data_IF_894385756032
#
_entry.id   IF_894385756032
#
_cell.length_a   1.000
_cell.length_b   1.000
_cell.length_c   1.000
_cell.angle_alpha   90.00
_cell.angle_beta   90.00
_cell.angle_gamma   90.00
#
_symmetry.space_group_name_H-M   'P 1'
#
loop_
_entity.id
_entity.type
_entity.pdbx_description
1 polymer ?
#
# COMPACT_ATOMS: atom_id res chain seq x y z
N UNK A 1 -7.92 -10.02 -1.25
CA UNK A 1 -7.65 -10.63 -1.14
C UNK A 1 -6.26 -11.33 -2.08
N UNK A 2 -6.06 -10.68 -3.01
CA UNK A 2 -4.91 -11.35 -4.07
C UNK A 2 -3.93 -10.32 -3.63
N UNK A 3 -4.05 -8.99 -3.33
CA UNK A 3 -2.85 -7.99 -2.92
C UNK A 3 -1.83 -8.69 -1.79
N UNK A 4 -2.58 -8.80 -1.02
CA UNK A 4 -2.21 -9.80 0.49
C UNK A 4 -1.94 -10.74 -0.34
N UNK A 5 -2.46 -12.17 -0.42
CA UNK A 5 -1.74 -13.17 -0.99
C UNK A 5 -0.20 -13.03 -1.79
N UNK A 6 -0.42 -12.15 -2.97
CA UNK A 6 0.89 -12.20 -3.73
C UNK A 6 1.67 -11.35 -2.81
N UNK A 7 1.80 -10.46 -1.91
CA UNK A 7 2.83 -9.63 -0.72
C UNK A 7 3.31 -10.93 -0.02
N UNK A 8 2.41 -12.01 0.50
CA UNK A 8 2.96 -13.57 1.21
C UNK A 8 3.86 -14.38 0.58
N UNK A 9 3.42 -14.33 -0.92
CA UNK A 9 4.23 -15.23 -1.97
C UNK A 9 5.71 -14.51 -2.50
N UNK A 10 5.84 -13.35 -1.73
CA UNK A 10 7.28 -12.52 -2.24
C UNK A 10 7.15 -11.91 -2.92
N UNK A 11 5.54 -11.65 -4.31
CA UNK A 11 5.59 -11.41 -5.28
C UNK A 11 5.16 -10.02 -5.22
N UNK A 12 6.44 -8.98 -4.55
CA UNK A 12 6.19 -7.90 -4.31
C UNK A 12 6.27 -6.83 -5.18
N UNK A 13 6.32 -6.39 -6.55
CA UNK A 13 5.82 -6.17 -7.78
C UNK A 13 4.49 -6.16 -7.96
N UNK A 14 4.10 -7.14 -7.68
CA UNK A 14 2.29 -7.36 -8.15
C UNK A 14 1.58 -6.84 -7.07
N UNK A 15 1.63 -7.50 -5.48
CA UNK A 15 1.88 -6.37 -4.48
C UNK A 15 0.99 -5.28 -5.05
N UNK A 16 2.33 -4.51 -5.31
CA UNK A 16 2.07 -3.16 -5.43
C UNK A 16 0.95 -2.86 -6.20
N UNK A 17 1.25 -3.19 -7.26
CA UNK A 17 0.41 -2.89 -8.55
C UNK A 17 -1.27 -3.27 -7.99
N UNK A 18 -1.75 -4.42 -7.25
CA UNK A 18 -2.74 -4.91 -6.62
C UNK A 18 -3.29 -3.68 -5.56
N UNK A 19 -2.10 -3.38 -4.85
CA UNK A 19 -2.60 -2.76 -3.67
C UNK A 19 -2.87 -0.92 -4.34
N UNK A 20 -2.21 -0.57 -5.32
CA UNK A 20 -2.39 1.04 -5.55
C UNK A 20 -3.79 0.80 -6.11
N UNK A 21 -4.81 -0.39 -6.78
CA UNK A 21 -5.93 -0.21 -7.29
C UNK A 21 -6.47 -0.74 -5.85
N UNK A 22 -6.13 -1.52 -4.88
CA UNK A 22 -7.64 -1.74 -3.84
C UNK A 22 -7.38 0.03 -3.00
N UNK A 23 -6.08 0.51 -2.77
CA UNK A 23 -5.99 1.67 -2.09
C UNK A 23 -6.70 3.06 -2.55
N UNK A 24 -6.71 3.28 -4.01
CA UNK A 24 -7.99 4.02 -4.63
C UNK A 24 -9.58 3.54 -4.08
N UNK A 25 -9.87 2.17 -4.42
CA UNK A 25 -11.10 2.33 -4.10
C UNK A 25 -11.61 2.43 -2.82
N UNK A 26 -10.99 1.69 -1.84
CA UNK A 26 -11.00 2.09 -0.12
C UNK A 26 -11.18 3.74 0.08
N UNK A 27 -10.19 4.48 -0.65
CA UNK A 27 -10.62 6.33 -0.42
C UNK A 27 -11.99 6.57 -0.95
N UNK A 28 -12.77 5.74 -1.82
CA UNK A 28 -13.76 6.07 -2.57
C UNK A 28 -15.00 5.58 -1.97
N UNK A 29 -14.71 4.60 -1.38
CA UNK A 29 -16.20 3.92 -0.73
C UNK A 29 -16.59 3.57 0.49
N UNK A 30 -15.39 4.59 1.91
CA UNK A 30 -15.38 3.93 2.77
C UNK A 30 -14.67 2.86 3.40
N UNK A 31 -14.05 3.24 3.83
CA UNK A 31 -12.91 2.16 5.15
C UNK A 31 -13.24 2.64 5.99
N UNK A 32 -12.64 1.80 7.36
CA UNK A 32 -12.92 2.18 8.50
C UNK A 32 -10.50 2.78 8.50
N UNK A 33 -10.53 3.77 9.44
CA UNK A 33 -9.57 4.08 9.14
C UNK A 33 -8.07 3.12 9.67
N UNK A 34 -8.38 2.23 10.63
CA UNK A 34 -7.40 0.97 10.65
C UNK A 34 -7.48 0.24 9.27
N UNK A 35 -9.06 0.38 8.92
CA UNK A 35 -8.19 -0.53 7.06
C UNK A 35 -7.64 0.32 6.03
N UNK A 36 -7.83 1.50 5.96
CA UNK A 36 -6.84 2.08 4.78
C UNK A 36 -5.51 2.14 5.35
N UNK A 37 -5.81 2.61 7.08
CA UNK A 37 -3.77 2.57 7.70
C UNK A 37 -3.52 0.97 7.21
N UNK A 38 -3.73 -0.07 7.06
CA UNK A 38 -3.18 -1.43 7.04
C UNK A 38 -3.23 -1.33 5.47
N UNK A 39 -3.49 -1.07 4.50
CA UNK A 39 -3.87 -0.97 3.15
C UNK A 39 -2.14 -0.16 3.09
N UNK A 40 -1.98 1.04 3.41
CA UNK A 40 -1.08 2.18 2.85
C UNK A 40 -0.38 1.39 3.76
N UNK A 41 0.11 0.71 4.87
CA UNK A 41 1.18 0.07 5.36
C UNK A 41 1.92 -1.25 4.41
N UNK A 42 0.88 -1.89 3.89
CA UNK A 42 1.19 -2.96 3.61
C UNK A 42 1.83 -2.38 2.12
N UNK A 43 1.28 -1.13 1.33
CA UNK A 43 1.66 -0.70 0.17
C UNK A 43 3.31 -0.30 0.56
N UNK A 44 3.33 0.80 1.24
CA UNK A 44 5.04 1.02 1.50
C UNK A 44 5.57 -0.45 1.63
N UNK A 45 5.62 -1.15 2.35
CA UNK A 45 6.12 -2.63 2.96
C UNK A 45 6.42 -3.68 1.69
N UNK A 46 5.96 -3.25 0.27
CA UNK A 46 5.90 -3.94 -1.11
C UNK A 46 6.54 -3.50 -1.70
N UNK A 47 6.70 -1.89 -1.79
CA UNK A 47 7.47 -0.99 -2.46
C UNK A 47 8.89 -0.93 -2.35
N UNK A 48 8.99 -1.03 -0.96
CA UNK A 48 10.23 -1.12 -0.43
C UNK A 48 11.01 -2.47 -0.73
N UNK A 49 9.73 -3.82 -0.27
CA UNK A 49 10.77 -5.05 -0.67
C UNK A 49 10.80 -5.50 -2.57
N UNK A 50 9.93 -4.76 -2.58
CA UNK A 50 10.51 -4.20 -4.42
C UNK A 50 11.40 -3.95 -5.19
N UNK A 51 12.15 -3.14 -3.86
CA UNK A 51 12.76 -2.11 -4.41
C UNK A 51 12.80 -0.82 -5.43
N UNK A 52 11.48 -0.47 -4.89
CA UNK A 52 10.83 0.35 -5.56
C UNK A 52 11.00 2.08 -5.06
N UNK A 53 12.23 2.29 -4.51
CA UNK A 53 12.48 3.15 -3.34
C UNK A 53 11.89 5.06 -3.87
N UNK A 54 11.47 5.37 -5.08
CA UNK A 54 10.78 6.35 -5.42
C UNK A 54 9.42 6.66 -5.20
N UNK A 55 9.19 5.26 -4.93
CA UNK A 55 7.58 5.63 -4.96
C UNK A 55 7.23 4.90 -3.18
N UNK A 56 8.09 4.11 -2.90
CA UNK A 56 8.31 3.87 -0.96
C UNK A 56 8.45 5.30 -0.36
N UNK A 57 9.41 6.38 -1.22
CA UNK A 57 9.70 7.60 -0.25
C UNK A 57 8.50 8.55 -0.53
N UNK A 58 7.79 8.28 -1.53
CA UNK A 58 6.28 8.96 -2.01
C UNK A 58 5.45 8.67 -1.23
N UNK A 59 5.04 7.44 -0.82
CA UNK A 59 3.97 6.96 0.10
C UNK A 59 4.49 7.10 1.93
N UNK A 60 5.67 7.15 1.84
CA UNK A 60 6.12 7.75 3.56
C UNK A 60 5.67 9.43 3.39
N UNK A 61 6.14 10.09 2.51
CA UNK A 61 5.85 11.79 2.60
C UNK A 61 4.31 11.31 2.55
N UNK A 62 3.43 10.99 1.80
CA UNK A 62 2.03 10.90 1.91
C UNK A 62 1.61 10.85 3.58
N UNK A 63 1.94 9.77 3.87
CA UNK A 63 1.77 9.59 5.27
C UNK A 63 2.06 10.00 6.27
N UNK A 64 3.16 10.57 6.22
CA UNK A 64 3.30 11.54 7.58
C UNK A 64 3.01 12.83 7.05
N UNK A 65 2.43 13.76 5.66
CA UNK A 65 1.51 14.64 5.75
C UNK A 65 0.03 14.53 6.63
N UNK A 66 -0.30 13.00 6.39
CA UNK A 66 -1.60 13.01 6.46
C UNK A 66 -1.80 12.73 7.89
N UNK A 67 -0.42 12.55 9.31
CA UNK A 67 -0.96 12.44 10.44
C UNK A 67 -0.55 13.91 11.06
N UNK A 68 -1.52 14.32 11.71
CA UNK A 68 -1.26 15.78 12.41
C UNK A 68 0.11 15.96 13.51
#
# INVERSE_FOLDING_TARGET
ARALHAFGQGRFAQAVDDLRTVRNRAHRFGGSHAQRDVIDLTLIAAARAAGQTSLERALLAERQAARP
#
